data_IF_867726085734
#
_entry.id   IF_867726085734
#
_cell.length_a   1.000
_cell.length_b   1.000
_cell.length_c   1.000
_cell.angle_alpha   90.00
_cell.angle_beta   90.00
_cell.angle_gamma   90.00
#
_symmetry.space_group_name_H-M   'P 1'
#
loop_
_entity.id
_entity.type
_entity.pdbx_description
1 polymer ?
#
# COMPACT_ATOMS: atom_id res chain seq x y z
N UNK A 1 -0.98 12.09 -5.83
CA UNK A 1 -0.15 13.24 -6.22
C UNK A 1 -0.51 13.02 -7.83
N UNK A 2 -0.80 14.09 -8.07
CA UNK A 2 -0.71 13.78 -9.81
C UNK A 2 0.89 13.63 -10.45
N UNK A 3 0.84 14.03 -11.64
CA UNK A 3 2.53 13.68 -12.14
C UNK A 3 2.93 15.14 -11.88
N UNK A 4 2.94 16.02 -11.58
CA UNK A 4 3.21 17.33 -11.13
C UNK A 4 3.79 17.59 -9.93
N UNK A 5 3.49 16.48 -9.11
CA UNK A 5 3.91 16.23 -7.76
C UNK A 5 2.60 17.26 -6.55
N UNK A 6 1.55 17.88 -7.12
CA UNK A 6 0.45 18.31 -6.57
C UNK A 6 -0.58 17.25 -5.55
N UNK A 7 -1.00 17.79 -4.62
CA UNK A 7 -1.43 17.08 -3.30
C UNK A 7 -3.09 17.14 -3.89
N UNK A 8 -3.85 16.09 -4.56
CA UNK A 8 -5.14 16.05 -5.10
C UNK A 8 -6.34 15.37 -3.86
N UNK A 9 -7.90 15.84 -3.35
CA UNK A 9 -8.54 15.28 -2.75
C UNK A 9 -9.42 15.02 -3.84
N UNK A 10 -10.18 13.58 -3.54
CA UNK A 10 -11.20 13.27 -4.46
C UNK A 10 -12.14 12.14 -3.37
N UNK A 11 -13.22 12.06 -3.24
CA UNK A 11 -14.39 11.47 -2.36
C UNK A 11 -14.38 10.16 -3.43
N UNK A 12 -14.18 10.22 -5.07
CA UNK A 12 -14.45 8.48 -5.51
C UNK A 12 -13.59 7.62 -5.09
N UNK A 13 -14.39 6.65 -5.06
CA UNK A 13 -13.87 5.20 -4.18
C UNK A 13 -13.31 4.11 -5.52
N UNK A 14 -13.50 4.68 -7.07
CA UNK A 14 -12.67 3.54 -7.78
C UNK A 14 -11.46 3.59 -8.09
N UNK A 15 -10.50 2.59 -7.69
CA UNK A 15 -9.37 2.58 -7.80
C UNK A 15 -8.68 1.68 -8.15
N UNK A 16 -7.84 1.30 -9.58
CA UNK A 16 -7.04 0.13 -9.53
C UNK A 16 -5.22 0.45 -9.57
N UNK A 17 -5.29 -0.54 -10.57
CA UNK A 17 -3.11 -0.56 -10.09
C UNK A 17 -2.21 -0.24 -11.67
N UNK A 18 -1.48 0.62 -11.58
CA UNK A 18 -0.83 1.15 -12.67
C UNK A 18 0.38 -0.20 -13.45
N UNK A 19 0.78 -0.33 -14.11
CA UNK A 19 1.92 -1.04 -14.30
C UNK A 19 3.20 -1.46 -13.79
N UNK A 20 3.25 -0.06 -12.80
CA UNK A 20 4.31 0.12 -11.91
C UNK A 20 4.01 -0.20 -10.49
N UNK A 21 2.61 -1.23 -10.40
CA UNK A 21 2.22 -1.10 -9.03
C UNK A 21 1.69 -0.68 -8.34
N UNK A 22 1.43 0.85 -8.25
CA UNK A 22 0.67 2.01 -7.81
C UNK A 22 -0.92 1.74 -7.54
N UNK A 23 -1.15 1.90 -6.94
CA UNK A 23 -2.66 2.25 -6.51
C UNK A 23 -3.12 3.61 -7.24
N UNK A 24 -3.96 3.93 -8.19
CA UNK A 24 -4.55 4.89 -8.80
C UNK A 24 -5.75 5.47 -9.05
N UNK A 25 -6.12 6.46 -8.99
CA UNK A 25 -7.79 6.80 -8.85
C UNK A 25 -7.80 6.78 -10.83
N UNK A 26 -9.14 6.85 -11.18
CA UNK A 26 -9.78 7.06 -12.60
C UNK A 26 -9.19 7.97 -13.67
N UNK A 27 -8.79 9.34 -12.38
CA UNK A 27 -7.75 10.16 -13.41
C UNK A 27 -6.32 9.93 -13.34
N UNK A 28 -5.78 9.21 -13.00
CA UNK A 28 -4.22 8.40 -13.31
C UNK A 28 -3.31 9.29 -11.84
N UNK A 29 -4.32 9.91 -11.07
CA UNK A 29 -3.15 10.50 -9.72
C UNK A 29 -3.56 8.98 -8.84
N UNK A 30 -1.98 9.32 -8.29
CA UNK A 30 -1.77 7.97 -7.04
C UNK A 30 -2.07 8.37 -6.09
N UNK A 31 -2.87 7.10 -5.54
CA UNK A 31 -3.15 7.32 -4.24
C UNK A 31 -1.99 7.32 -2.72
N UNK A 32 -2.28 8.02 -2.23
CA UNK A 32 -1.50 8.71 -0.75
C UNK A 32 -1.85 7.79 0.05
N UNK A 33 -1.03 7.21 1.55
CA UNK A 33 -0.87 6.86 2.51
C UNK A 33 0.05 6.52 3.36
N UNK A 34 0.01 5.43 4.18
CA UNK A 34 0.88 5.41 5.01
C UNK A 34 1.31 3.50 4.68
N UNK A 35 2.74 3.79 4.01
CA UNK A 35 2.86 2.36 3.77
C UNK A 35 3.61 1.16 4.85
N UNK A 36 4.24 0.14 4.81
CA UNK A 36 4.83 -0.63 5.78
C UNK A 36 6.27 -0.58 5.73
N UNK A 37 6.72 -0.85 6.59
CA UNK A 37 8.36 -1.41 6.48
C UNK A 37 8.76 -2.94 6.06
N UNK A 38 9.90 -3.55 5.80
CA UNK A 38 10.13 -4.86 5.80
C UNK A 38 9.64 -5.64 6.90
N UNK A 39 9.39 -4.73 7.97
CA UNK A 39 8.75 -5.83 9.35
C UNK A 39 7.50 -5.90 8.89
N UNK A 40 6.40 -5.55 8.09
CA UNK A 40 5.43 -5.14 8.28
C UNK A 40 4.77 -4.03 9.54
N UNK A 41 5.36 -3.15 9.77
CA UNK A 41 5.38 -2.22 11.01
C UNK A 41 4.35 -0.60 10.14
N UNK A 42 4.06 -0.34 10.51
CA UNK A 42 3.01 0.96 9.83
C UNK A 42 3.53 2.17 9.57
N UNK A 43 4.14 3.04 8.83
CA UNK A 43 5.11 4.19 8.55
C UNK A 43 4.12 5.15 8.84
N UNK A 44 3.36 5.60 10.37
CA UNK A 44 2.68 6.66 10.50
C UNK A 44 3.50 8.20 9.76
N UNK A 45 4.12 8.80 9.92
CA UNK A 45 5.28 9.53 10.13
C UNK A 45 5.30 10.28 8.34
N UNK A 46 5.21 9.34 7.43
CA UNK A 46 5.48 9.97 6.24
C UNK A 46 4.18 9.48 4.89
N UNK A 47 3.81 10.27 4.45
CA UNK A 47 2.71 9.83 3.45
C UNK A 47 3.43 9.70 2.09
N UNK A 48 3.12 8.53 1.47
CA UNK A 48 3.52 8.36 0.56
C UNK A 48 2.83 7.79 -0.96
N UNK A 49 2.96 7.12 -1.72
CA UNK A 49 2.51 6.71 -3.16
C UNK A 49 2.18 5.29 -2.43
N UNK A 50 0.92 4.49 -2.56
CA UNK A 50 0.45 3.63 -2.18
C UNK A 50 1.06 2.66 -3.43
N UNK A 51 1.76 1.50 -3.07
CA UNK A 51 2.27 0.78 -4.11
C UNK A 51 1.85 -0.37 -3.71
N UNK A 52 2.05 -1.73 -4.44
CA UNK A 52 1.53 -2.94 -3.84
C UNK A 52 2.82 -3.68 -4.36
N UNK A 53 3.69 -4.93 -3.33
CA UNK A 53 4.59 -5.13 -3.84
C UNK A 53 4.02 -6.37 -4.21
N UNK A 54 4.94 -6.89 -5.16
CA UNK A 54 5.08 -8.05 -5.96
C UNK A 54 6.06 -8.87 -5.64
N UNK A 55 7.22 -8.49 -4.63
CA UNK A 55 7.65 -9.67 -4.18
C UNK A 55 7.42 -10.61 -3.94
N UNK A 56 8.24 -11.68 -3.81
CA UNK A 56 7.73 -13.09 -2.89
C UNK A 56 8.04 -12.88 -1.83
N UNK A 57 7.03 -13.26 -0.49
CA UNK A 57 6.75 -13.17 0.74
C UNK A 57 7.67 -14.33 1.30
N UNK A 58 8.45 -14.23 2.09
CA UNK A 58 9.66 -15.04 2.76
C UNK A 58 8.92 -16.25 3.52
N UNK A 59 9.11 -17.30 4.12
CA UNK A 59 8.18 -18.25 4.53
C UNK A 59 8.14 -17.83 6.17
N UNK A 60 7.33 -17.66 6.85
CA UNK A 60 7.38 -17.79 8.14
C UNK A 60 7.60 -19.03 9.11
N UNK A 61 8.20 -19.80 9.80
CA UNK A 61 8.03 -20.93 10.75
C UNK A 61 6.80 -20.95 11.50
N UNK A 62 6.15 -21.62 12.31
CA UNK A 62 4.88 -21.85 13.10
C UNK A 62 6.05 -21.20 14.63
N UNK A 63 5.00 -20.47 14.99
CA UNK A 63 5.70 -19.53 16.26
C UNK A 63 4.72 -20.00 17.69
N UNK A 64 2.90 -20.48 17.32
CA UNK A 64 2.53 -20.65 18.67
C UNK A 64 1.78 -21.59 17.91
N UNK A 65 1.16 -22.78 18.73
CA UNK A 65 0.36 -23.71 18.19
C UNK A 65 -0.83 -23.40 20.01
N UNK A 66 -2.38 -23.03 19.41
CA UNK A 66 -3.66 -23.71 20.43
C UNK A 66 -4.22 -24.16 20.46
N UNK A 67 -4.46 -24.88 21.88
CA UNK A 67 -5.19 -26.38 21.64
C UNK A 67 -6.17 -25.78 22.88
N UNK A 68 -7.95 -25.97 22.45
CA UNK A 68 -8.86 -26.35 23.08
C UNK A 68 -9.49 -27.45 22.93
N UNK A 69 -9.68 -28.46 24.11
CA UNK A 69 -10.60 -29.90 24.95
C UNK A 69 -11.61 -29.56 25.32
#
# INVERSE_FOLDING_TARGET
KDHMGQTLYTRSGVFGTDKSNFVTANNGAKLQGYSVDSNNNLMTGSVGNIQVSTSSLNAKATDKLDFVA
#
